data_IF_506765472855
#
_entry.id   IF_506765472855
#
_cell.length_a   1.000
_cell.length_b   1.000
_cell.length_c   1.000
_cell.angle_alpha   90.00
_cell.angle_beta   90.00
_cell.angle_gamma   90.00
#
_symmetry.space_group_name_H-M   'P 1'
#
loop_
_entity.id
_entity.type
_entity.pdbx_description
1 polymer ?
#
# COMPACT_ATOMS: atom_id res chain seq x y z
N UNK A 1 -6.54 20.13 9.71
CA UNK A 1 -6.04 19.67 10.74
C UNK A 1 -4.59 19.67 9.94
N UNK A 2 -4.09 19.17 9.04
CA UNK A 2 -3.22 19.13 8.02
C UNK A 2 -2.33 20.59 7.95
N UNK A 3 -3.99 21.36 6.89
CA UNK A 3 -3.46 22.37 6.23
C UNK A 3 -3.53 23.59 7.64
N UNK A 4 -4.06 23.16 8.64
CA UNK A 4 -3.43 23.91 10.23
C UNK A 4 -2.01 23.77 10.21
N UNK A 5 -1.44 22.40 9.83
CA UNK A 5 -0.22 22.31 10.17
C UNK A 5 0.98 23.21 9.32
N UNK A 6 -0.01 23.23 7.93
CA UNK A 6 0.87 23.80 7.10
C UNK A 6 0.72 25.19 6.88
N UNK A 7 -0.32 26.12 7.55
CA UNK A 7 -0.46 27.40 7.83
C UNK A 7 0.70 27.64 9.06
N UNK A 8 0.79 27.05 9.68
CA UNK A 8 1.41 27.69 11.37
C UNK A 8 3.10 27.48 10.98
N UNK A 9 3.80 26.88 9.76
CA UNK A 9 5.08 26.50 10.00
C UNK A 9 5.60 26.62 8.59
N UNK A 10 6.45 28.00 8.17
CA UNK A 10 7.32 28.22 7.06
C UNK A 10 8.61 26.76 6.98
N UNK A 11 8.44 26.23 5.82
CA UNK A 11 9.52 24.84 5.93
C UNK A 11 10.90 24.80 5.85
N UNK A 12 11.53 26.04 6.58
CA UNK A 12 13.17 26.22 6.17
C UNK A 12 13.83 26.26 7.29
N UNK A 13 13.79 25.40 8.06
CA UNK A 13 14.65 25.26 9.20
C UNK A 13 14.51 23.71 9.91
N UNK A 14 15.68 22.50 10.07
CA UNK A 14 15.98 21.21 10.55
C UNK A 14 15.11 21.47 12.01
N UNK A 15 15.44 22.63 12.79
CA UNK A 15 14.60 22.50 13.97
C UNK A 15 13.30 22.75 13.87
N UNK A 16 12.73 22.92 13.04
CA UNK A 16 11.10 23.09 12.85
C UNK A 16 11.02 21.71 12.23
N UNK A 17 11.54 21.18 11.88
CA UNK A 17 11.36 19.13 11.53
C UNK A 17 10.75 18.74 12.50
N UNK A 18 12.05 18.60 13.61
CA UNK A 18 12.26 17.89 14.95
C UNK A 18 10.26 18.39 16.03
N UNK A 19 10.35 19.57 15.82
CA UNK A 19 9.25 20.36 16.77
C UNK A 19 7.83 19.62 16.51
N UNK A 20 7.96 19.57 14.56
CA UNK A 20 7.12 19.36 13.94
C UNK A 20 6.36 18.06 14.27
N UNK A 21 7.20 16.89 13.57
CA UNK A 21 7.26 15.88 14.35
C UNK A 21 6.68 15.10 15.37
N UNK A 22 7.36 15.75 16.68
CA UNK A 22 6.64 16.03 18.03
C UNK A 22 5.27 16.09 18.01
N UNK A 23 5.27 17.08 17.71
CA UNK A 23 3.56 17.74 17.49
C UNK A 23 2.38 16.80 16.94
N UNK A 24 3.00 16.39 15.48
CA UNK A 24 2.02 15.25 14.56
C UNK A 24 2.05 14.35 15.96
N UNK A 25 3.14 13.67 16.46
CA UNK A 25 2.89 12.42 17.21
C UNK A 25 2.17 12.83 18.41
N UNK A 26 1.94 14.00 18.97
CA UNK A 26 1.40 14.22 20.18
C UNK A 26 -0.40 14.73 19.93
N UNK A 27 0.06 15.22 19.02
CA UNK A 27 -2.18 15.11 18.52
C UNK A 27 -2.67 14.17 17.61
N UNK A 28 -1.71 13.40 17.03
CA UNK A 28 -2.76 12.51 16.07
C UNK A 28 -1.38 10.78 16.71
N UNK A 29 -1.75 9.77 16.95
CA UNK A 29 -0.43 9.16 17.47
C UNK A 29 -0.41 8.03 16.72
N UNK A 30 -1.16 8.04 15.44
CA UNK A 30 -0.64 7.06 14.39
C UNK A 30 -0.10 8.21 13.17
N UNK A 31 0.38 9.03 13.30
CA UNK A 31 1.37 9.74 12.86
C UNK A 31 2.81 9.09 12.23
N UNK A 32 3.68 8.73 12.87
CA UNK A 32 4.70 7.69 12.55
C UNK A 32 4.06 6.45 11.71
N UNK A 33 3.10 6.18 11.60
CA UNK A 33 2.33 5.00 10.65
C UNK A 33 2.50 5.97 9.14
N UNK A 34 2.11 7.13 9.10
CA UNK A 34 2.45 8.08 8.04
C UNK A 34 3.63 7.90 7.70
N UNK A 35 4.42 9.04 8.36
CA UNK A 35 5.59 9.24 7.88
C UNK A 35 6.63 7.79 7.80
N UNK A 36 6.23 6.02 8.34
CA UNK A 36 6.53 5.61 7.99
C UNK A 36 6.55 4.82 5.98
N UNK A 37 5.29 5.17 5.99
CA UNK A 37 4.73 5.07 4.45
C UNK A 37 5.65 5.93 3.87
N UNK A 38 5.65 7.29 3.96
CA UNK A 38 6.50 8.23 3.36
C UNK A 38 7.80 7.97 3.15
N UNK A 39 8.43 7.39 4.36
CA UNK A 39 9.93 6.84 3.87
C UNK A 39 10.07 5.65 2.83
N UNK A 40 9.02 4.77 2.57
CA UNK A 40 9.21 3.50 1.52
C UNK A 40 9.47 2.49 2.28
N UNK A 41 8.13 2.70 3.91
CA UNK A 41 8.08 1.17 4.55
C UNK A 41 7.22 0.76 4.23
N UNK A 42 6.70 -0.24 5.12
CA UNK A 42 5.58 -0.55 4.89
C UNK A 42 4.30 -0.38 6.31
N UNK A 43 3.86 0.19 6.32
CA UNK A 43 3.07 0.86 7.31
C UNK A 43 1.53 -0.12 8.00
N UNK A 44 0.99 0.54 8.84
CA UNK A 44 -0.22 -0.60 9.69
C UNK A 44 -1.02 0.40 10.15
N UNK A 45 -2.28 0.19 10.31
CA UNK A 45 -3.42 1.20 10.64
C UNK A 45 -3.34 2.73 10.31
N UNK A 46 -3.23 2.99 9.23
CA UNK A 46 -3.03 3.99 8.52
C UNK A 46 -4.54 4.71 8.67
N UNK A 47 -4.79 5.81 9.34
CA UNK A 47 -5.98 6.91 9.29
C UNK A 47 -6.04 7.34 7.97
N UNK A 48 -7.37 7.19 7.17
CA UNK A 48 -7.57 7.61 5.57
C UNK A 48 -7.82 9.32 5.80
N UNK A 49 -7.79 9.99 6.69
CA UNK A 49 -7.65 11.26 7.08
C UNK A 49 -6.36 11.60 6.71
N UNK A 50 -5.49 10.99 6.72
CA UNK A 50 -3.80 11.36 6.62
C UNK A 50 -3.63 11.61 4.94
N UNK A 51 -4.28 10.73 4.50
CA UNK A 51 -4.28 10.32 2.65
C UNK A 51 -4.75 11.34 1.68
N UNK A 52 -5.90 11.60 2.56
CA UNK A 52 -7.81 12.67 1.53
C UNK A 52 -7.20 13.39 0.77
N UNK A 53 -6.42 14.69 0.94
CA UNK A 53 -5.66 15.52 0.94
C UNK A 53 -4.61 15.48 -0.39
N UNK A 54 -3.99 14.74 0.03
CA UNK A 54 -2.72 14.56 -1.11
C UNK A 54 -2.90 13.13 -2.20
N UNK A 55 -3.76 12.32 -1.89
CA UNK A 55 -4.15 11.02 -2.45
C UNK A 55 -5.40 10.95 -2.82
N UNK A 56 -5.39 10.20 -4.20
CA UNK A 56 -6.65 10.14 -5.06
C UNK A 56 -6.31 8.24 -5.46
N UNK A 57 -7.95 8.15 -4.69
CA UNK A 57 -8.26 6.41 -4.50
C UNK A 57 -8.85 6.44 -6.45
N UNK A 58 -7.79 5.54 -7.34
CA UNK A 58 -7.68 5.01 -8.87
C UNK A 58 -8.19 3.27 -8.74
N UNK A 59 -7.76 2.66 -7.72
CA UNK A 59 -8.52 1.07 -7.72
C UNK A 59 -9.14 0.92 -6.33
N UNK A 60 -10.20 0.42 -6.15
CA UNK A 60 -10.82 0.00 -4.75
C UNK A 60 -12.05 -1.31 -5.45
N UNK A 61 -11.48 -2.61 -5.08
CA UNK A 61 -11.81 -3.45 -5.45
C UNK A 61 -12.14 -4.58 -4.23
N UNK A 62 -13.02 -5.26 -3.61
CA UNK A 62 -13.00 -6.54 -2.92
C UNK A 62 -12.35 -7.70 -3.23
N UNK A 63 -11.67 -7.99 -2.51
CA UNK A 63 -10.92 -9.19 -2.45
C UNK A 63 -11.46 -10.11 -3.40
N UNK A 64 -12.55 -10.37 -3.44
CA UNK A 64 -13.18 -11.79 -4.19
C UNK A 64 -13.34 -11.12 -5.71
N UNK A 65 -12.68 -9.92 -6.12
CA UNK A 65 -13.00 -9.08 -7.39
C UNK A 65 -11.19 -9.78 -8.33
N UNK A 66 -11.78 -10.26 -9.25
CA UNK A 66 -10.92 -11.12 -10.22
C UNK A 66 -10.01 -9.85 -10.96
N UNK A 67 -8.94 -9.43 -10.17
CA UNK A 67 -7.71 -8.66 -11.07
C UNK A 67 -6.76 -9.46 -12.08
N UNK A 68 -6.64 -8.41 -12.68
CA UNK A 68 -5.69 -8.97 -14.22
C UNK A 68 -4.62 -7.87 -13.73
N UNK A 69 -3.65 -8.54 -14.38
CA UNK A 69 -1.90 -7.54 -14.82
C UNK A 69 -2.70 -6.59 -15.27
N UNK A 70 -3.53 -6.92 -16.70
CA UNK A 70 -3.58 -5.83 -17.65
C UNK A 70 -4.77 -4.50 -17.08
N UNK A 71 -5.64 -4.79 -16.18
CA UNK A 71 -6.02 -3.75 -15.45
C UNK A 71 -5.23 -3.23 -14.43
N UNK A 72 -4.24 -4.01 -13.84
CA UNK A 72 -3.28 -2.89 -12.73
C UNK A 72 -2.49 -1.87 -13.72
N UNK A 73 -1.71 -2.41 -15.18
CA UNK A 73 -1.29 -1.57 -15.84
C UNK A 73 -2.00 -0.78 -16.30
N UNK A 74 -3.73 -0.31 -16.49
CA UNK A 74 -4.57 -0.09 -17.40
C UNK A 74 -4.07 1.83 -16.13
N UNK A 75 -4.23 1.37 -14.73
CA UNK A 75 -4.00 2.49 -13.91
C UNK A 75 -2.50 3.34 -13.65
N UNK A 76 -1.51 2.88 -14.61
CA UNK A 76 -0.63 3.68 -15.01
C UNK A 76 -0.99 4.89 -15.55
N UNK A 77 -2.08 5.16 -16.55
CA UNK A 77 -2.15 5.98 -17.16
C UNK A 77 -3.02 7.40 -16.48
N UNK A 78 -3.74 6.75 -14.94
CA UNK A 78 -4.47 7.60 -14.33
C UNK A 78 -2.87 8.08 -12.61
N UNK A 79 -1.89 7.67 -13.23
CA UNK A 79 -1.08 7.55 -12.05
C UNK A 79 -0.24 9.00 -12.05
N UNK A 80 0.34 9.93 -11.02
CA UNK A 80 1.14 10.96 -11.13
C UNK A 80 2.61 10.21 -10.90
N UNK A 81 3.27 10.00 -9.92
CA UNK A 81 4.48 9.68 -9.79
C UNK A 81 4.61 8.21 -8.46
N UNK A 82 4.01 8.60 -7.57
CA UNK A 82 3.65 7.28 -6.60
C UNK A 82 2.57 7.05 -6.83
N UNK A 83 2.44 5.85 -5.90
CA UNK A 83 0.98 4.82 -5.85
C UNK A 83 1.41 4.10 -4.03
N UNK A 84 0.15 4.45 -3.78
CA UNK A 84 -0.53 3.54 -2.20
C UNK A 84 -1.05 2.57 -2.91
N UNK A 85 -0.19 0.92 -2.28
CA UNK A 85 -0.97 -0.51 -2.16
C UNK A 85 -1.20 -0.68 -0.93
N UNK A 86 -2.96 -0.79 -0.77
CA UNK A 86 -3.58 -1.18 0.37
C UNK A 86 -4.57 -1.96 0.73
N UNK A 87 -5.38 -2.18 1.91
CA UNK A 87 -6.02 -2.95 2.18
C UNK A 87 -6.78 -2.41 3.46
N UNK A 88 -8.05 -2.75 3.16
CA UNK A 88 -9.04 -2.25 4.48
C UNK A 88 -10.06 -3.27 4.47
N UNK A 89 -10.52 -3.59 6.12
CA UNK A 89 -11.81 -4.23 6.04
C UNK A 89 -12.67 -2.96 5.69
N UNK A 90 -14.11 -3.19 5.24
CA UNK A 90 -15.20 -2.47 4.91
C UNK A 90 -15.70 -1.98 6.08
N UNK A 91 -15.83 -2.64 7.37
CA UNK A 91 -16.74 -1.98 8.39
C UNK A 91 -15.44 -0.85 9.01
N UNK A 92 -13.94 -0.71 8.41
CA UNK A 92 -13.10 -0.08 8.76
C UNK A 92 -12.75 1.08 7.90
N UNK A 93 -13.52 1.50 7.26
CA UNK A 93 -13.14 1.83 6.04
C UNK A 93 -12.33 3.65 6.05
N UNK A 94 -12.58 4.17 7.11
CA UNK A 94 -11.58 5.11 8.09
C UNK A 94 -10.36 4.37 7.83
N UNK A 95 -9.72 3.53 8.46
CA UNK A 95 -8.65 3.24 8.02
C UNK A 95 -7.73 2.05 6.97
N UNK A 96 -6.61 2.00 7.01
CA UNK A 96 -5.72 0.70 6.02
C UNK A 96 -5.13 0.36 7.31
N UNK A 97 -5.19 -1.05 7.02
CA UNK A 97 -4.50 -2.04 7.88
C UNK A 97 -3.51 -2.11 7.80
N UNK A 98 -3.01 -2.48 6.32
CA UNK A 98 -1.69 -2.44 5.68
C UNK A 98 -1.62 -1.47 4.57
N UNK A 99 -0.36 -0.84 4.24
CA UNK A 99 0.20 -0.47 2.94
C UNK A 99 1.62 0.07 2.58
N UNK A 100 1.59 0.01 1.87
CA UNK A 100 3.08 0.39 1.40
C UNK A 100 3.22 1.50 0.13
N UNK A 101 3.98 2.22 0.04
CA UNK A 101 4.00 3.44 -0.99
C UNK A 101 5.07 3.45 -1.75
N UNK A 102 5.32 3.29 -3.19
CA UNK A 102 6.05 3.28 -4.04
C UNK A 102 5.87 3.76 -5.44
N UNK A 103 7.15 3.60 -6.62
CA UNK A 103 6.95 4.52 -7.40
C UNK A 103 5.93 3.85 -8.53
N UNK A 104 5.17 4.40 -9.28
CA UNK A 104 4.32 4.12 -10.32
C UNK A 104 4.04 2.51 -11.20
N UNK A 105 5.69 2.55 -11.54
CA UNK A 105 6.17 1.35 -12.19
C UNK A 105 6.51 0.31 -11.47
N UNK A 106 5.78 0.14 -10.28
CA UNK A 106 5.35 -0.85 -9.63
C UNK A 106 4.40 -1.69 -9.97
N UNK A 107 3.09 -0.86 -10.88
CA UNK A 107 2.01 -1.34 -11.45
C UNK A 107 2.23 -1.84 -13.05
N UNK A 108 3.75 -1.46 -13.76
CA UNK A 108 4.30 -2.10 -14.80
C UNK A 108 5.01 -3.06 -14.80
N UNK A 109 5.79 -3.29 -13.59
CA UNK A 109 6.79 -4.76 -13.15
C UNK A 109 6.22 -5.99 -13.93
N UNK A 110 7.50 -6.59 -13.95
CA UNK A 110 7.65 -7.93 -14.78
C UNK A 110 8.55 -9.08 -14.01
N UNK A 111 8.26 -9.09 -12.92
CA UNK A 111 8.87 -9.97 -12.05
C UNK A 111 8.87 -11.37 -12.25
N UNK A 112 10.26 -11.65 -12.24
CA UNK A 112 9.94 -13.47 -12.34
C UNK A 112 9.54 -14.25 -10.96
N UNK A 113 8.82 -15.82 -11.16
CA UNK A 113 8.39 -16.05 -10.04
C UNK A 113 9.18 -15.61 -8.45
N UNK A 114 9.02 -15.28 -7.71
CA UNK A 114 9.45 -15.20 -6.38
C UNK A 114 10.66 -14.56 -6.16
N UNK A 115 11.16 -13.56 -7.05
CA UNK A 115 12.32 -12.82 -7.22
C UNK A 115 11.47 -11.53 -7.42
N UNK A 116 11.49 -10.30 -6.47
CA UNK A 116 10.65 -9.04 -5.91
C UNK A 116 11.76 -8.09 -6.36
N UNK A 117 11.59 -7.14 -6.79
CA UNK A 117 11.89 -5.92 -6.90
C UNK A 117 12.13 -5.02 -5.38
N UNK A 118 13.49 -4.75 -5.08
CA UNK A 118 13.20 -3.96 -3.59
C UNK A 118 12.73 -2.26 -4.43
N UNK A 119 12.37 -1.78 -3.19
CA UNK A 119 12.27 0.12 -3.51
C UNK A 119 12.17 0.07 -2.12
N UNK A 120 12.60 1.29 -2.02
CA UNK A 120 13.12 1.48 -0.54
C UNK A 120 13.37 0.45 0.16
N UNK A 121 12.45 0.22 1.25
CA UNK A 121 12.43 -0.98 2.49
C UNK A 121 11.20 -2.23 1.86
N UNK A 122 10.79 -1.54 0.83
CA UNK A 122 9.39 -2.83 0.54
C UNK A 122 9.75 -3.65 -0.95
N UNK A 123 9.63 -5.17 -0.96
CA UNK A 123 10.07 -5.82 -1.92
C UNK A 123 8.90 -6.20 -2.60
N UNK A 124 8.67 -5.77 -3.90
CA UNK A 124 7.70 -5.74 -4.43
C UNK A 124 7.59 -6.81 -6.00
N UNK A 125 6.49 -6.87 -6.07
CA UNK A 125 6.24 -8.32 -7.28
C UNK A 125 4.91 -8.16 -8.23
N UNK A 126 5.27 -8.06 -9.48
CA UNK A 126 3.62 -8.33 -10.67
C UNK A 126 4.46 -9.40 -11.31
N UNK A 127 3.83 -10.38 -10.93
CA UNK A 127 4.68 -11.78 -11.55
C UNK A 127 3.30 -12.10 -12.44
N UNK A 128 3.22 -11.41 -13.80
CA UNK A 128 2.68 -11.64 -14.89
C UNK A 128 1.27 -12.82 -14.69
N UNK A 129 0.18 -13.04 -14.17
CA UNK A 129 -0.99 -14.40 -14.27
C UNK A 129 -0.50 -15.11 -12.72
N UNK A 130 0.22 -14.19 -12.22
CA UNK A 130 0.45 -15.16 -10.90
C UNK A 130 0.25 -14.62 -9.87
N UNK A 131 0.91 -13.07 -9.42
CA UNK A 131 0.38 -12.28 -7.88
C UNK A 131 1.25 -11.14 -8.20
N UNK A 132 0.55 -10.19 -7.43
CA UNK A 132 0.88 -9.13 -7.24
C UNK A 132 1.07 -8.72 -5.59
N UNK A 133 1.60 -7.74 -5.25
CA UNK A 133 1.78 -7.15 -4.00
C UNK A 133 3.10 -7.19 -3.30
N UNK A 134 3.39 -6.92 -2.34
CA UNK A 134 4.33 -6.57 -1.24
C UNK A 134 5.44 -7.59 0.01
N UNK A 135 6.10 -7.37 0.08
CA UNK A 135 6.71 -8.00 1.50
C UNK A 135 7.85 -7.19 1.83
N UNK A 136 7.96 -7.92 3.05
CA UNK A 136 9.06 -6.69 4.07
C UNK A 136 10.58 -7.42 3.74
N UNK A 137 10.57 -8.51 3.52
CA UNK A 137 11.60 -9.75 3.00
C UNK A 137 11.69 -9.99 1.74
N UNK A 138 12.33 -9.97 0.55
CA UNK A 138 12.83 -10.72 -0.41
C UNK A 138 12.04 -12.27 -0.67
N UNK A 139 12.30 -12.69 0.48
CA UNK A 139 11.86 -14.07 0.33
C UNK A 139 9.78 -14.23 0.20
N UNK A 140 9.59 -14.49 -0.72
CA UNK A 140 8.33 -14.69 -0.95
C UNK A 140 8.31 -16.02 -1.75
N UNK A 141 6.88 -16.41 -1.78
CA UNK A 141 6.45 -17.90 -2.37
C UNK A 141 4.97 -17.80 -2.88
N UNK A 142 5.04 -17.57 -4.73
CA UNK A 142 3.96 -17.19 -4.92
C UNK A 142 2.88 -18.65 -5.62
N UNK A 143 3.50 -19.75 -5.44
CA UNK A 143 2.75 -20.98 -5.82
C UNK A 143 2.40 -21.74 -5.41
N UNK A 144 2.33 -21.59 -3.75
CA UNK A 144 2.07 -23.03 -2.78
C UNK A 144 1.81 -22.54 -1.53
N UNK A 145 0.00 -22.29 -1.01
CA UNK A 145 -0.21 -21.89 0.17
C UNK A 145 0.68 -21.56 1.15
N UNK A 146 1.07 -20.18 0.99
CA UNK A 146 1.88 -18.98 1.54
C UNK A 146 2.11 -19.97 3.22
N UNK A 147 3.02 -21.06 3.61
CA UNK A 147 2.74 -22.03 4.51
C UNK A 147 4.03 -21.55 4.99
N UNK A 148 5.20 -21.15 4.19
CA UNK A 148 6.55 -21.00 4.90
C UNK A 148 6.70 -19.71 5.65
N UNK A 149 5.54 -18.60 5.39
CA UNK A 149 5.66 -17.42 5.68
C UNK A 149 4.59 -17.30 6.72
N UNK A 150 4.18 -18.36 7.82
CA UNK A 150 3.72 -17.91 9.00
C UNK A 150 3.54 -16.43 9.24
N UNK A 151 4.38 -15.45 9.18
CA UNK A 151 4.63 -14.63 10.42
C UNK A 151 4.73 -13.20 9.75
N UNK A 152 4.62 -13.25 8.54
CA UNK A 152 4.62 -11.56 8.15
C UNK A 152 3.62 -10.65 8.10
N UNK A 153 3.55 -9.85 9.24
CA UNK A 153 2.20 -8.83 9.71
C UNK A 153 2.56 -8.09 8.62
N UNK A 154 3.61 -7.60 7.71
CA UNK A 154 3.46 -6.86 6.73
C UNK A 154 3.12 -7.09 5.47
N UNK A 155 2.34 -7.90 5.12
CA UNK A 155 2.34 -8.58 3.87
C UNK A 155 1.18 -8.42 2.76
N UNK A 156 1.24 -8.24 1.99
CA UNK A 156 0.39 -8.04 0.81
C UNK A 156 0.65 -8.82 -0.07
N UNK A 157 -0.82 -9.70 -0.51
CA UNK A 157 -0.81 -10.39 -2.05
C UNK A 157 -2.14 -10.47 -2.67
N UNK A 158 -2.62 -10.46 -3.80
CA UNK A 158 -3.28 -11.13 -4.36
C UNK A 158 -2.85 -11.66 -6.03
N UNK A 159 -3.75 -12.57 -6.38
CA UNK A 159 -3.59 -13.36 -7.30
C UNK A 159 -4.11 -12.63 -8.70
N UNK A 160 -3.56 -13.08 -9.81
CA UNK A 160 -3.72 -12.23 -10.79
C UNK A 160 -4.26 -13.24 -12.06
N UNK A 161 -5.60 -13.05 -12.68
CA UNK A 161 -5.53 -13.69 -14.24
C UNK A 161 -6.55 -14.36 -14.46
N UNK A 162 -7.47 -14.62 -12.84
CA UNK A 162 -8.73 -15.68 -12.96
C UNK A 162 -8.58 -16.53 -12.33
N UNK A 163 -7.89 -16.96 -12.13
CA UNK A 163 -7.34 -18.13 -10.27
C UNK A 163 -8.51 -17.21 -9.18
N UNK A 164 -8.25 -16.49 -8.91
CA UNK A 164 -8.68 -15.90 -7.71
C UNK A 164 -8.66 -14.34 -7.52
N UNK A 165 -9.25 -13.79 -6.45
CA UNK A 165 -8.93 -12.61 -6.52
C UNK A 165 -7.60 -12.12 -5.04
N UNK A 166 -7.79 -11.30 -4.26
CA UNK A 166 -7.07 -11.03 -3.30
C UNK A 166 -7.01 -12.21 -2.72
N UNK A 167 -5.64 -12.51 -1.29
CA UNK A 167 -5.17 -13.36 -0.72
C UNK A 167 -5.05 -13.03 0.53
N UNK A 168 -4.19 -12.46 0.78
CA UNK A 168 -3.92 -11.90 1.73
C UNK A 168 -3.53 -10.78 2.39
N UNK A 169 -3.48 -10.26 3.69
CA UNK A 169 -3.41 -8.83 4.42
C UNK A 169 -2.84 -9.11 5.58
N UNK A 170 -1.32 -8.92 5.52
CA UNK A 170 -0.75 -9.45 7.06
C UNK A 170 -1.02 -10.54 7.71
N UNK A 171 -1.68 -10.72 8.22
CA UNK A 171 -1.46 -13.12 8.82
C UNK A 171 -3.03 -12.97 8.50
N UNK A 172 -3.97 -11.94 8.28
CA UNK A 172 -4.78 -12.64 7.55
C UNK A 172 -5.02 -12.98 5.93
N UNK A 173 -5.00 -14.51 5.84
CA UNK A 173 -5.00 -15.41 4.44
C UNK A 173 -6.46 -16.16 4.06
N UNK A 174 -6.63 -16.94 2.65
CA UNK A 174 -7.21 -17.28 2.41
C UNK A 174 -8.83 -16.14 1.94
N UNK A 175 -8.02 -15.24 1.72
CA UNK A 175 -8.81 -13.69 1.57
C UNK A 175 -10.30 -14.26 -0.11
N UNK A 176 -9.73 -14.81 -0.68
CA UNK A 176 -10.27 -15.00 -2.48
C UNK A 176 -11.53 -14.80 -2.48
N UNK A 177 -12.70 -15.20 -1.31
CA UNK A 177 -13.79 -15.22 -1.46
C UNK A 177 -14.41 -14.21 -0.78
N UNK A 178 -13.61 -13.24 -0.20
CA UNK A 178 -13.91 -12.40 0.57
C UNK A 178 -14.31 -11.01 0.37
N UNK A 179 -16.01 -10.61 0.19
CA UNK A 179 -16.41 -9.57 0.10
C UNK A 179 -16.63 -8.10 0.88
N UNK A 180 -15.51 -7.93 2.05
CA UNK A 180 -15.71 -6.97 3.44
C UNK A 180 -14.37 -6.79 3.09
N UNK A 181 -12.71 -7.87 2.85
CA UNK A 181 -11.75 -6.84 2.53
C UNK A 181 -11.78 -6.10 1.01
N UNK A 182 -11.24 -4.82 1.22
CA UNK A 182 -10.92 -4.04 0.12
C UNK A 182 -9.46 -3.81 -0.52
N UNK A 183 -8.99 -4.09 -1.92
CA UNK A 183 -7.51 -3.85 -2.55
C UNK A 183 -7.77 -2.45 -2.89
N UNK A 184 -7.12 -1.97 -2.14
CA UNK A 184 -6.80 -0.73 -2.74
C UNK A 184 -5.43 -0.22 -3.59
N UNK A 185 -5.64 1.10 -4.55
CA UNK A 185 -4.69 1.51 -5.12
C UNK A 185 -4.81 3.20 -4.74
N UNK A 186 -3.84 3.84 -4.34
CA UNK A 186 -3.97 5.35 -4.24
C UNK A 186 -3.06 5.65 -5.37
N UNK A 187 -2.48 6.92 -5.98
CA UNK A 187 -1.70 8.01 -6.54
C UNK A 187 -2.08 8.93 -5.91
N UNK A 188 -0.74 9.57 -6.14
CA UNK A 188 -0.37 11.41 -5.42
C UNK A 188 -1.09 12.17 -6.28
N UNK A 189 -1.81 13.00 -5.49
CA UNK A 189 -2.30 14.51 -6.77
C UNK A 189 -1.98 14.95 -6.96
N UNK A 190 -0.73 15.10 -6.72
CA UNK A 190 0.57 16.05 -7.51
C UNK A 190 0.25 15.90 -9.11
N UNK A 191 -0.13 16.84 -10.00
CA UNK A 191 -0.49 17.41 -11.09
C UNK A 191 0.71 17.39 -11.23
N UNK A 192 0.58 16.84 -12.75
CA UNK A 192 2.48 16.68 -13.71
C UNK A 192 3.15 18.24 -13.49
#
# INVERSE_FOLDING_TARGET
>A
MIERIRTEFQWNDETNKSNLVNLIRRLAPNADSYLSLMSGNIALNIPYLFLQDDWEVIYNEPYNHLTTTEELRSLLSKCSKQIIVAAHFKQQAREFSLAACGPKEILNLNTNQNIPTKFGNVYWYLTPKLSFGFSPTEKIEQRIIDTEDEQGTKRLSWHLNGFSGGYRVGMTKGLTENKNWRKVILTNTSKP
#
